data_IF_896510478233
#
_entry.id   IF_896510478233
#
_cell.length_a   1.000
_cell.length_b   1.000
_cell.length_c   1.000
_cell.angle_alpha   90.00
_cell.angle_beta   90.00
_cell.angle_gamma   90.00
#
_symmetry.space_group_name_H-M   'P 1'
#
loop_
_entity.id
_entity.type
_entity.pdbx_description
1 polymer ?
#
# COMPACT_ATOMS: atom_id res chain seq x y z
N UNK A 1 -3.39 20.82 -1.73
CA UNK A 1 -3.43 19.95 -2.00
C UNK A 1 -1.84 19.63 -0.99
N UNK A 2 -1.25 19.06 0.23
CA UNK A 2 -0.38 19.44 1.01
C UNK A 2 0.38 18.09 -0.12
N UNK A 3 1.61 18.75 -0.26
CA UNK A 3 3.06 17.25 -0.46
C UNK A 3 2.61 16.40 0.30
N UNK A 4 2.95 15.11 -0.34
CA UNK A 4 3.53 13.75 0.51
C UNK A 4 4.50 14.10 1.81
N UNK A 5 5.60 14.95 1.26
CA UNK A 5 6.53 15.48 2.08
C UNK A 5 5.57 16.49 3.23
N UNK A 6 5.26 17.00 3.27
CA UNK A 6 4.41 17.96 3.71
C UNK A 6 3.94 17.71 5.01
N UNK A 7 2.93 16.37 4.61
CA UNK A 7 2.12 15.29 5.71
C UNK A 7 3.09 14.48 6.67
N UNK A 8 4.27 13.92 5.91
CA UNK A 8 5.41 13.20 6.73
C UNK A 8 5.86 14.48 7.81
N UNK A 9 6.15 15.57 7.19
CA UNK A 9 6.24 16.47 8.76
C UNK A 9 5.27 16.66 9.84
N UNK A 10 4.16 16.76 9.22
CA UNK A 10 3.13 17.02 10.30
C UNK A 10 2.81 15.70 10.85
N UNK A 11 2.76 14.30 10.67
CA UNK A 11 3.03 13.09 11.33
C UNK A 11 4.24 13.37 11.80
N UNK A 12 5.70 13.87 11.97
CA UNK A 12 6.92 14.00 12.22
C UNK A 12 6.38 14.93 13.58
N UNK A 13 5.75 15.84 13.83
CA UNK A 13 4.85 17.09 14.68
C UNK A 13 4.57 16.43 15.14
N UNK A 14 3.54 15.73 14.95
CA UNK A 14 2.38 15.10 15.58
C UNK A 14 3.14 14.11 16.83
N UNK A 15 3.72 12.92 16.28
CA UNK A 15 4.25 12.15 17.28
C UNK A 15 5.74 12.36 18.08
N UNK A 16 5.81 13.62 17.98
CA UNK A 16 6.95 14.62 18.93
C UNK A 16 7.84 14.14 19.25
N UNK A 17 8.52 13.10 18.35
CA UNK A 17 10.02 12.24 18.12
C UNK A 17 10.44 12.41 16.99
N UNK A 18 10.94 13.77 16.75
CA UNK A 18 12.00 13.75 15.63
C UNK A 18 12.99 13.41 16.05
N UNK A 19 13.31 12.32 17.07
CA UNK A 19 14.34 12.11 17.21
C UNK A 19 14.65 10.32 16.05
N UNK A 20 14.00 9.99 15.97
CA UNK A 20 13.84 8.63 15.04
C UNK A 20 13.63 9.22 13.46
N UNK A 21 13.64 10.16 13.08
CA UNK A 21 13.83 10.74 12.28
C UNK A 21 15.25 11.03 11.72
N UNK A 22 15.93 11.52 12.53
CA UNK A 22 17.71 11.43 12.54
C UNK A 22 17.64 10.52 11.21
N UNK A 23 19.24 10.99 10.53
CA UNK A 23 19.34 10.43 9.36
C UNK A 23 18.10 10.11 8.55
N UNK A 24 17.00 10.78 7.80
CA UNK A 24 16.36 10.67 7.20
C UNK A 24 15.28 9.81 7.28
N UNK A 25 15.20 8.85 8.38
CA UNK A 25 14.31 8.27 9.03
C UNK A 25 13.92 6.74 8.61
N UNK A 26 15.56 6.22 8.38
CA UNK A 26 15.33 4.74 8.02
C UNK A 26 15.15 3.72 8.67
N UNK A 27 14.14 2.50 8.25
CA UNK A 27 13.75 2.05 8.71
C UNK A 27 12.33 2.32 9.08
N UNK A 28 11.97 3.38 9.20
CA UNK A 28 10.77 3.87 9.07
C UNK A 28 9.41 3.69 7.94
N UNK A 29 8.66 3.03 8.53
CA UNK A 29 7.28 2.74 7.72
C UNK A 29 6.62 3.43 6.42
N UNK A 30 6.10 5.04 7.17
CA UNK A 30 5.77 6.24 6.42
C UNK A 30 6.73 6.98 5.62
N UNK A 31 7.67 6.62 6.11
CA UNK A 31 9.04 7.37 5.06
C UNK A 31 9.22 6.68 4.01
N UNK A 32 9.69 5.20 4.23
CA UNK A 32 9.74 4.44 3.10
C UNK A 32 8.76 3.97 1.99
N UNK A 33 7.43 4.30 2.63
CA UNK A 33 6.39 4.70 1.18
C UNK A 33 6.13 6.10 0.59
N UNK A 34 6.62 7.12 1.42
CA UNK A 34 6.86 8.12 0.73
C UNK A 34 7.81 7.86 -0.05
N UNK A 35 8.95 7.56 0.41
CA UNK A 35 10.28 7.71 -1.11
C UNK A 35 9.71 6.77 -2.23
N UNK A 36 8.97 5.51 -2.06
CA UNK A 36 8.95 4.51 -3.14
C UNK A 36 7.49 5.07 -3.84
N UNK A 37 6.57 5.55 -3.29
CA UNK A 37 5.07 5.57 -4.10
C UNK A 37 5.31 7.08 -4.94
N UNK A 38 5.96 8.22 -3.84
CA UNK A 38 5.90 9.15 -4.51
C UNK A 38 6.76 9.37 -6.00
N UNK A 39 8.35 8.22 -5.80
CA UNK A 39 8.91 8.17 -7.25
C UNK A 39 8.48 7.40 -8.21
N UNK A 40 7.34 6.31 -7.70
CA UNK A 40 6.70 5.48 -8.78
C UNK A 40 5.38 6.57 -9.30
N UNK A 41 4.92 7.57 -8.94
CA UNK A 41 4.18 8.14 -9.42
C UNK A 41 4.80 9.28 -10.32
N UNK A 42 5.90 9.62 -10.52
CA UNK A 42 6.88 10.24 -11.31
C UNK A 42 7.16 9.30 -12.53
N UNK A 43 7.46 8.27 -12.39
CA UNK A 43 7.72 7.48 -13.41
C UNK A 43 6.47 7.10 -14.55
N UNK A 44 7.11 6.77 -15.61
CA UNK A 44 5.87 6.34 -16.58
C UNK A 44 4.81 5.15 -15.99
N UNK A 45 3.78 5.56 -15.78
CA UNK A 45 2.87 4.36 -14.90
C UNK A 45 2.72 3.45 -15.23
N UNK A 46 2.34 3.21 -16.35
CA UNK A 46 2.01 1.56 -16.59
C UNK A 46 3.31 0.89 -16.98
N UNK A 47 4.14 1.64 -17.33
CA UNK A 47 5.57 0.42 -17.32
C UNK A 47 6.04 0.51 -16.04
N UNK A 48 6.25 1.40 -14.99
CA UNK A 48 6.53 1.36 -13.47
C UNK A 48 5.51 0.78 -12.71
N UNK A 49 4.66 2.12 -12.09
CA UNK A 49 3.80 1.78 -11.13
C UNK A 49 2.27 0.38 -11.35
N UNK A 50 2.18 0.33 -12.52
CA UNK A 50 1.41 -0.70 -13.25
C UNK A 50 1.62 -2.14 -13.46
N UNK A 51 3.45 -2.23 -13.71
CA UNK A 51 3.78 -3.16 -14.07
C UNK A 51 4.37 -3.53 -12.14
N UNK A 52 4.34 -2.76 -11.21
CA UNK A 52 4.32 -3.46 -9.84
C UNK A 52 3.18 -3.49 -9.27
N UNK A 53 2.14 -3.15 -9.30
CA UNK A 53 0.48 -3.45 -8.93
C UNK A 53 0.66 -4.96 -9.44
N UNK A 54 0.27 -5.25 -11.47
CA UNK A 54 0.77 -6.33 -12.16
C UNK A 54 1.06 -7.55 -11.35
N UNK A 55 2.80 -7.08 -10.39
CA UNK A 55 3.21 -8.19 -10.19
C UNK A 55 2.53 -8.77 -8.85
N UNK A 56 1.58 -8.03 -8.19
CA UNK A 56 1.02 -8.57 -6.99
C UNK A 56 0.75 -10.29 -6.61
N UNK A 57 0.80 -10.78 -5.41
CA UNK A 57 0.07 -11.79 -5.39
C UNK A 57 -0.74 -12.05 -5.03
N UNK A 58 -2.23 -12.56 -5.69
CA UNK A 58 -3.70 -12.47 -5.11
C UNK A 58 -3.74 -12.92 -3.64
N UNK A 59 -4.52 -13.06 -2.69
CA UNK A 59 -5.06 -13.80 -1.70
C UNK A 59 -6.58 -14.46 -1.56
N UNK A 60 -7.35 -13.44 -2.26
CA UNK A 60 -8.79 -13.38 -2.38
C UNK A 60 -9.14 -13.86 -3.56
N UNK A 61 -10.06 -14.47 -3.89
CA UNK A 61 -10.69 -14.84 -5.11
C UNK A 61 -11.22 -13.68 -6.39
N UNK A 62 -11.49 -12.39 -5.59
CA UNK A 62 -11.84 -11.31 -6.81
C UNK A 62 -10.08 -10.64 -6.78
N UNK A 63 -8.92 -10.75 -6.03
CA UNK A 63 -8.35 -10.04 -6.12
C UNK A 63 -7.62 -9.69 -7.96
N UNK A 64 -7.38 -10.78 -8.35
CA UNK A 64 -6.93 -11.16 -9.77
C UNK A 64 -7.71 -9.86 -10.39
N UNK A 65 -8.95 -9.75 -10.37
CA UNK A 65 -9.61 -9.11 -11.48
C UNK A 65 -9.62 -7.72 -10.81
N UNK A 66 -9.03 -7.16 -9.55
CA UNK A 66 -9.11 -5.58 -9.02
C UNK A 66 -7.23 -5.22 -9.26
N UNK A 67 -6.83 -6.69 -9.14
CA UNK A 67 -5.35 -5.49 -9.80
C UNK A 67 -5.06 -5.79 -11.34
N UNK A 68 -6.23 -6.57 -12.40
CA UNK A 68 -6.03 -6.08 -13.60
C UNK A 68 -6.80 -5.04 -14.00
N UNK A 69 -7.67 -4.49 -12.95
CA UNK A 69 -8.59 -3.34 -13.33
C UNK A 69 -7.61 -2.11 -13.05
N UNK A 70 -6.72 -2.19 -11.74
CA UNK A 70 -6.46 -1.07 -10.99
C UNK A 70 -5.01 -1.10 -12.49
N UNK A 71 -4.33 -2.23 -12.84
CA UNK A 71 -3.22 -1.92 -13.85
C UNK A 71 -3.95 -1.03 -15.15
N UNK A 72 -5.20 -1.84 -15.58
CA UNK A 72 -5.67 -0.74 -16.83
C UNK A 72 -5.83 0.36 -16.95
N UNK A 73 -6.83 0.94 -15.51
CA UNK A 73 -6.39 2.51 -15.06
C UNK A 73 -5.18 3.46 -14.83
N UNK A 74 -4.25 2.63 -14.85
CA UNK A 74 -3.11 3.11 -14.09
C UNK A 74 -2.25 4.58 -14.37
N UNK A 75 -2.69 4.68 -15.77
CA UNK A 75 -2.34 6.15 -16.41
C UNK A 75 -3.09 7.17 -15.83
N UNK A 76 -4.42 7.30 -15.60
CA UNK A 76 -5.19 8.32 -15.14
C UNK A 76 -5.78 8.06 -13.75
N UNK A 77 -4.38 7.49 -12.82
CA UNK A 77 -5.13 6.93 -11.76
C UNK A 77 -4.13 8.39 -11.12
N UNK A 78 -5.06 8.47 -9.52
CA UNK A 78 -4.46 9.59 -8.74
C UNK A 78 -3.66 9.01 -7.54
N UNK A 79 -2.49 9.41 -6.87
CA UNK A 79 -1.63 8.30 -6.50
C UNK A 79 -1.32 9.30 -5.12
N UNK A 80 -2.19 9.21 -4.38
CA UNK A 80 -1.99 10.40 -3.00
C UNK A 80 -1.66 9.18 -1.41
N UNK A 81 -0.28 9.83 -1.31
CA UNK A 81 0.45 9.31 -0.64
C UNK A 81 0.36 9.63 1.10
N UNK A 82 0.05 9.42 1.70
CA UNK A 82 -0.30 9.34 3.53
C UNK A 82 -1.41 10.35 3.22
N UNK A 83 -2.86 9.95 2.70
CA UNK A 83 -3.99 10.38 2.91
C UNK A 83 -4.71 10.60 3.86
N UNK A 84 -4.28 10.79 4.96
CA UNK A 84 -4.94 10.93 6.03
C UNK A 84 -6.21 10.06 6.45
N UNK A 85 -7.11 10.70 7.14
CA UNK A 85 -8.35 9.53 7.57
C UNK A 85 -8.81 9.51 6.13
N UNK A 86 -9.55 7.93 6.52
CA UNK A 86 -10.71 6.75 6.25
C UNK A 86 -11.42 6.39 6.63
N UNK A 87 -12.95 6.51 6.42
CA UNK A 87 -13.95 5.77 7.35
C UNK A 87 -14.39 4.79 6.51
N UNK A 88 -15.30 4.07 7.57
CA UNK A 88 -16.27 3.04 6.84
C UNK A 88 -17.51 4.02 7.19
N UNK A 89 -18.96 3.78 6.28
CA UNK A 89 -20.05 4.54 6.35
C UNK A 89 -20.71 4.99 7.72
N UNK A 90 -20.31 4.13 8.64
CA UNK A 90 -20.58 5.12 10.31
C UNK A 90 -19.52 5.65 11.41
N UNK A 91 -18.72 6.03 10.68
CA UNK A 91 -17.24 6.55 10.96
C UNK A 91 -16.89 5.21 11.85
N UNK A 92 -17.44 4.52 12.64
CA UNK A 92 -17.46 3.53 13.93
C UNK A 92 -15.68 2.63 13.46
N UNK A 93 -15.46 2.72 12.38
CA UNK A 93 -14.43 1.68 11.73
C UNK A 93 -13.64 3.15 10.87
N UNK A 94 -12.56 3.58 11.46
CA UNK A 94 -11.55 4.32 10.81
C UNK A 94 -10.03 3.89 10.56
N UNK A 95 -9.21 4.28 9.47
CA UNK A 95 -7.88 3.95 9.13
C UNK A 95 -7.07 5.09 8.54
N UNK A 96 -5.59 4.75 8.72
CA UNK A 96 -5.46 5.87 8.02
C UNK A 96 -4.10 4.94 6.65
N UNK A 97 -4.69 5.04 5.80
CA UNK A 97 -3.78 4.15 4.68
C UNK A 97 -2.29 4.94 4.10
N UNK A 98 -1.48 3.75 4.31
CA UNK A 98 -0.17 4.65 3.75
C UNK A 98 -0.37 5.10 2.16
N UNK A 99 -1.04 5.00 1.50
CA UNK A 99 -1.08 5.73 0.39
C UNK A 99 -2.61 4.87 -0.61
N UNK A 100 -3.22 5.89 -1.69
CA UNK A 100 -3.75 5.62 -2.20
C UNK A 100 -3.60 5.32 -3.51
N UNK A 101 -4.33 4.55 -4.54
CA UNK A 101 -4.49 4.74 -5.83
C UNK A 101 -6.00 4.46 -6.00
N UNK A 102 -5.88 5.36 -7.02
CA UNK A 102 -7.58 6.15 -7.29
C UNK A 102 -7.60 6.28 -8.23
N UNK A 103 -8.84 5.63 -9.44
CA UNK A 103 -9.25 5.93 -10.60
C UNK A 103 -10.51 6.25 -10.59
N UNK A 104 -11.31 6.27 -12.28
CA UNK A 104 -12.95 6.40 -12.12
C UNK A 104 -13.58 4.89 -12.08
N UNK A 105 -12.61 3.85 -12.07
CA UNK A 105 -13.34 2.61 -11.94
C UNK A 105 -12.44 1.58 -10.45
N UNK A 106 -10.88 2.27 -10.25
CA UNK A 106 -10.58 1.42 -9.12
C UNK A 106 -10.07 2.21 -8.22
N UNK A 107 -10.20 1.66 -6.95
CA UNK A 107 -9.86 2.13 -5.36
C UNK A 107 -9.02 0.87 -4.78
N UNK A 108 -7.51 1.29 -4.66
CA UNK A 108 -6.48 0.46 -4.37
C UNK A 108 -6.28 0.96 -3.21
N UNK A 109 -6.73 0.58 -1.62
CA UNK A 109 -6.35 0.97 -0.27
C UNK A 109 -4.47 0.47 -0.27
N UNK A 110 -3.48 0.92 -0.23
CA UNK A 110 -2.20 0.60 0.09
C UNK A 110 -1.71 0.50 1.79
N UNK A 111 -1.94 -0.90 2.28
CA UNK A 111 -1.10 -0.89 3.49
C UNK A 111 0.40 -1.16 3.69
N UNK A 112 1.58 -0.73 3.86
CA UNK A 112 2.53 -1.19 3.95
C UNK A 112 2.78 -1.43 5.53
N UNK A 113 3.75 -2.45 5.07
CA UNK A 113 4.29 -2.88 6.92
C UNK A 113 6.22 -2.70 6.29
N UNK A 114 6.83 -2.03 7.63
CA UNK A 114 8.35 -1.77 7.22
C UNK A 114 8.85 -3.52 6.59
N UNK A 115 10.06 -2.64 6.19
CA UNK A 115 10.67 -3.99 5.61
C UNK A 115 11.36 -4.70 6.60
N UNK A 116 11.60 -4.48 7.81
CA UNK A 116 11.86 -5.72 9.18
C UNK A 116 11.18 -5.61 10.23
N UNK A 117 10.74 -6.71 10.30
CA UNK A 117 10.06 -6.52 12.14
C UNK A 117 9.08 -6.17 12.22
N UNK A 118 8.27 -6.00 11.19
CA UNK A 118 6.61 -5.36 11.46
C UNK A 118 6.01 -6.53 11.89
N UNK A 119 4.63 -6.11 12.63
CA UNK A 119 3.64 -6.63 12.89
C UNK A 119 2.06 -5.78 12.87
N UNK A 120 1.27 -6.29 12.61
CA UNK A 120 -0.43 -6.27 12.64
C UNK A 120 -0.90 -5.93 13.65
N UNK A 121 -1.45 -4.76 14.35
CA UNK A 121 -2.84 -5.16 15.20
C UNK A 121 -3.91 -6.26 15.03
N UNK A 122 -4.10 -6.84 16.11
CA UNK A 122 -5.70 -8.05 15.70
C UNK A 122 -6.67 -7.82 14.65
N UNK A 123 -7.13 -6.15 15.04
CA UNK A 123 -8.23 -5.79 14.05
C UNK A 123 -7.76 -5.02 12.60
N UNK A 124 -6.24 -4.84 12.43
CA UNK A 124 -5.87 -3.73 11.46
C UNK A 124 -6.15 -4.38 10.26
N UNK A 125 -5.80 -5.17 9.97
CA UNK A 125 -6.40 -5.71 8.19
C UNK A 125 -7.98 -5.95 7.98
N UNK A 126 -8.77 -6.33 9.13
CA UNK A 126 -10.43 -6.19 8.82
C UNK A 126 -10.80 -4.79 8.97
N UNK A 127 -9.74 -3.84 9.54
CA UNK A 127 -10.89 -2.55 9.54
C UNK A 127 -10.22 -1.61 7.87
N UNK A 128 -9.41 -2.27 7.65
CA UNK A 128 -8.36 -1.51 6.47
C UNK A 128 -9.13 -1.84 5.19
N UNK A 129 -9.43 -3.53 5.28
CA UNK A 129 -10.56 -4.34 4.15
C UNK A 129 -11.83 -3.62 4.20
N UNK A 130 -12.61 -2.91 5.34
CA UNK A 130 -14.05 -2.57 5.22
C UNK A 130 -13.94 -1.20 4.89
N UNK A 131 -12.74 -0.48 5.35
CA UNK A 131 -13.09 0.94 4.46
C UNK A 131 -12.67 0.79 3.54
N UNK A 132 -11.64 -0.25 2.41
CA UNK A 132 -11.40 0.05 1.12
C UNK A 132 -12.62 -0.41 0.81
N UNK A 133 -13.35 -1.62 0.93
CA UNK A 133 -14.71 -1.91 0.25
C UNK A 133 -15.93 -0.91 0.32
N UNK A 134 -15.61 0.27 1.57
CA UNK A 134 -16.84 1.01 1.33
C UNK A 134 -16.80 2.54 0.97
N UNK A 135 -15.16 2.88 0.58
CA UNK A 135 -14.31 4.22 0.32
C UNK A 135 -14.64 3.65 -1.30
N UNK A 136 -14.64 2.21 -1.50
CA UNK A 136 -14.08 1.99 -3.41
C UNK A 136 -15.68 1.29 -3.56
N UNK A 137 -16.69 1.60 -3.25
CA UNK A 137 -18.22 1.49 -3.43
C UNK A 137 -18.36 1.97 -4.91
N UNK A 138 -19.27 1.48 -5.66
CA UNK A 138 -19.05 1.83 -7.08
C UNK A 138 -17.95 2.02 -7.96
N UNK A 139 -16.86 1.27 -7.26
CA UNK A 139 -15.70 0.66 -8.45
C UNK A 139 -15.29 -0.35 -7.83
N UNK A 140 -14.06 -1.04 -8.16
CA UNK A 140 -13.48 -2.02 -7.91
C UNK A 140 -12.58 -2.34 -6.52
N UNK A 141 -12.88 -2.27 -5.56
CA UNK A 141 -12.01 -2.00 -4.33
C UNK A 141 -11.01 -2.96 -4.57
N UNK A 142 -9.98 -2.62 -3.78
CA UNK A 142 -8.58 -3.38 -3.47
C UNK A 142 -7.57 -3.28 -2.15
N UNK A 143 -7.64 -4.16 -1.20
CA UNK A 143 -6.63 -4.04 -0.16
C UNK A 143 -5.36 -4.71 -0.51
N UNK A 144 -4.19 -3.51 -1.05
CA UNK A 144 -3.16 -3.99 -1.26
C UNK A 144 -2.21 -4.16 0.03
N UNK A 145 -1.58 -5.02 0.37
CA UNK A 145 -0.64 -5.23 1.39
C UNK A 145 0.78 -5.08 1.13
N UNK A 146 1.66 -4.44 1.27
CA UNK A 146 3.16 -4.08 1.21
C UNK A 146 4.14 -4.70 2.22
N UNK A 147 4.30 -5.67 1.94
CA UNK A 147 5.18 -6.55 3.11
C UNK A 147 6.89 -6.11 3.22
N UNK A 148 7.15 -6.48 4.75
CA UNK A 148 8.84 -7.12 4.22
C UNK A 148 9.08 -8.16 3.47
N UNK A 149 8.79 -9.37 4.33
CA UNK A 149 8.52 -10.52 3.71
C UNK A 149 7.62 -10.95 3.17
N UNK A 150 7.53 -12.09 2.37
CA UNK A 150 6.28 -13.24 2.21
C UNK A 150 5.50 -13.48 3.15
N UNK A 151 4.16 -13.55 3.31
CA UNK A 151 3.25 -14.55 4.52
C UNK A 151 4.11 -15.73 4.61
N UNK A 152 3.37 -16.16 5.89
CA UNK A 152 2.35 -15.52 6.95
C UNK A 152 3.12 -14.61 7.48
N UNK A 153 2.33 -13.45 8.15
CA UNK A 153 2.09 -12.27 8.52
C UNK A 153 2.39 -12.55 10.03
N UNK A 154 2.52 -11.35 11.00
CA UNK A 154 2.72 -11.59 12.33
C UNK A 154 1.83 -10.39 13.10
N UNK A 155 0.85 -10.97 13.59
CA UNK A 155 -0.30 -10.48 14.67
C UNK A 155 -0.28 -10.68 15.95
N UNK A 156 -0.19 -9.56 16.29
CA UNK A 156 0.16 -8.99 17.86
C UNK A 156 -0.55 -9.85 18.58
N UNK A 157 -0.48 -11.05 19.68
CA UNK A 157 -0.88 -11.59 20.72
C UNK A 157 -1.67 -12.96 19.79
N UNK A 158 -1.15 -13.07 18.43
CA UNK A 158 -2.28 -14.74 17.55
C UNK A 158 -0.61 -15.30 16.81
N UNK A 159 0.59 -14.64 17.16
CA UNK A 159 1.90 -15.05 16.27
C UNK A 159 1.47 -15.04 14.78
N UNK A 160 2.33 -16.13 13.64
CA UNK A 160 2.18 -16.04 12.32
C UNK A 160 0.59 -16.20 12.06
N UNK A 161 0.14 -15.53 11.39
CA UNK A 161 -0.99 -16.12 10.74
C UNK A 161 -1.21 -16.32 8.66
N UNK A 162 -1.78 -16.26 8.37
CA UNK A 162 -2.15 -16.40 7.13
C UNK A 162 -2.59 -14.70 6.67
N UNK A 163 -2.86 -13.83 5.88
CA UNK A 163 -3.72 -13.03 5.60
C UNK A 163 -5.26 -13.31 5.88
N UNK A 164 -5.33 -14.41 5.81
CA UNK A 164 -7.44 -14.99 5.77
C UNK A 164 -7.44 -14.80 6.83
N UNK A 165 -6.58 -15.80 7.52
CA UNK A 165 -6.93 -15.98 9.33
C UNK A 165 -6.86 -14.14 9.99
N UNK A 166 -6.01 -13.46 9.50
CA UNK A 166 -5.22 -12.22 10.35
C UNK A 166 -7.25 -11.22 9.93
N UNK A 167 -7.30 -11.12 8.88
CA UNK A 167 -8.75 -10.79 8.34
C UNK A 167 -9.95 -11.45 9.59
N UNK A 168 -9.52 -13.06 9.51
CA UNK A 168 -10.28 -13.03 10.48
C UNK A 168 -11.12 -12.84 12.09
N UNK A 169 -9.83 -13.29 12.31
CA UNK A 169 -9.53 -12.29 14.02
C UNK A 169 -9.96 -11.30 14.10
N UNK A 170 -9.66 -10.24 13.04
CA UNK A 170 -9.98 -8.85 12.95
C UNK A 170 -12.00 -8.57 12.89
N UNK A 171 -12.02 -9.51 12.15
CA UNK A 171 -14.02 -9.79 11.74
C UNK A 171 -14.12 -9.61 13.16
N UNK A 172 -13.85 -11.22 13.75
CA UNK A 172 -14.66 -11.47 14.86
C UNK A 172 -14.56 -10.69 16.16
N UNK A 173 -13.16 -9.95 15.97
CA UNK A 173 -12.87 -9.02 17.07
C UNK A 173 -14.39 -7.73 16.95
N UNK A 174 -13.99 -7.35 15.70
CA UNK A 174 -14.99 -6.09 15.50
C UNK A 174 -16.13 -6.35 15.57
N UNK A 175 -16.99 -7.37 15.09
CA UNK A 175 -18.30 -7.90 15.51
C UNK A 175 -18.93 -8.06 16.83
N UNK A 176 -17.81 -8.36 17.45
CA UNK A 176 -17.86 -8.49 18.96
C UNK A 176 -18.40 -7.58 19.55
N UNK A 177 -17.31 -6.45 18.94
CA UNK A 177 -17.01 -4.82 19.60
C UNK A 177 -18.84 -4.08 19.27
N UNK A 178 -18.92 -4.24 17.54
CA UNK A 178 -19.88 -3.16 17.50
C UNK A 178 -20.92 -3.73 17.10
N UNK A 179 -21.11 -4.99 17.24
CA UNK A 179 -22.80 -5.64 17.18
C UNK A 179 -22.96 -5.52 15.78
N UNK A 180 -22.39 -5.56 14.99
CA UNK A 180 -22.73 -5.37 13.51
C UNK A 180 -22.18 -6.64 12.28
N UNK A 181 -22.70 -6.98 11.46
CA UNK A 181 -22.14 -8.12 10.82
C UNK A 181 -21.01 -7.55 9.66
N UNK A 182 -19.97 -8.16 9.61
CA UNK A 182 -19.44 -7.90 8.42
C UNK A 182 -18.87 -8.75 7.23
N UNK A 183 -19.10 -9.91 7.94
CA UNK A 183 -19.16 -11.28 6.74
C UNK A 183 -19.10 -10.71 5.49
N UNK A 184 -20.32 -10.29 4.69
CA UNK A 184 -20.74 -10.60 3.45
C UNK A 184 -19.68 -9.42 2.81
N UNK A 185 -19.31 -8.31 3.47
CA UNK A 185 -18.14 -7.04 2.92
C UNK A 185 -17.03 -7.42 2.59
N UNK A 186 -16.52 -8.30 3.81
CA UNK A 186 -14.99 -9.33 4.15
C UNK A 186 -14.95 -10.63 2.68
N UNK A 187 -16.30 -11.27 2.43
CA UNK A 187 -16.40 -12.14 1.79
C UNK A 187 -15.75 -11.52 0.15
N UNK A 188 -16.25 -10.62 0.11
CA UNK A 188 -16.33 -10.26 -1.50
C UNK A 188 -14.93 -9.29 -1.90
N UNK A 189 -14.67 -8.75 -0.58
CA UNK A 189 -13.17 -8.22 -0.61
C UNK A 189 -11.93 -8.96 -1.46
N UNK A 190 -11.37 -7.78 -1.74
CA UNK A 190 -10.05 -8.34 -2.84
C UNK A 190 -8.71 -7.85 -1.87
N UNK A 191 -8.04 -8.57 -1.69
CA UNK A 191 -6.64 -8.57 -1.35
C UNK A 191 -5.63 -9.42 -2.06
N UNK A 192 -4.60 -8.74 -2.19
CA UNK A 192 -3.58 -8.49 -3.16
C UNK A 192 -2.10 -8.70 -2.07
N UNK A 193 -1.26 -9.20 -1.86
CA UNK A 193 0.13 -8.98 -1.15
C UNK A 193 1.72 -8.43 -2.66
N UNK A 194 2.53 -7.67 -2.11
CA UNK A 194 3.68 -7.54 -2.84
C UNK A 194 4.84 -7.30 -1.64
N UNK A 195 5.72 -7.47 -1.78
CA UNK A 195 7.19 -7.42 -1.06
C UNK A 195 7.45 -6.08 -1.45
N UNK A 196 8.63 -4.89 -0.53
CA UNK A 196 9.39 -4.15 -0.92
C UNK A 196 10.13 -4.73 -2.03
N UNK A 197 11.10 -5.85 -2.07
CA UNK A 197 11.90 -6.41 -2.68
C UNK A 197 11.77 -6.43 -4.01
N UNK A 198 10.12 -6.81 -4.16
CA UNK A 198 9.56 -7.28 -5.20
C UNK A 198 8.81 -6.24 -6.13
N UNK A 199 8.34 -4.91 -5.38
CA UNK A 199 8.57 -3.84 -6.27
C UNK A 199 9.44 -3.42 -6.62
N UNK A 200 11.43 -3.09 -5.67
CA UNK A 200 12.90 -2.73 -6.37
C UNK A 200 12.93 -3.66 -7.47
N UNK A 201 12.79 -5.11 -7.56
CA UNK A 201 12.76 -6.16 -8.58
C UNK A 201 11.99 -5.28 -9.82
N UNK A 202 10.51 -4.85 -9.75
CA UNK A 202 9.92 -4.92 -10.48
C UNK A 202 10.21 -3.36 -11.47
N UNK A 203 10.66 -2.59 -10.69
CA UNK A 203 10.88 -1.07 -11.04
C UNK A 203 12.36 -1.12 -11.71
N UNK A 204 13.41 -1.96 -11.15
CA UNK A 204 15.02 -2.47 -11.83
C UNK A 204 14.36 -2.61 -13.54
N UNK A 205 13.39 -4.22 -13.56
CA UNK A 205 13.39 -4.51 -14.60
C UNK A 205 12.56 -3.95 -16.15
N UNK A 206 11.65 -2.96 -15.15
CA UNK A 206 10.96 -1.65 -15.99
C UNK A 206 12.17 -0.66 -16.68
N UNK A 207 12.94 -0.06 -15.88
CA UNK A 207 14.11 0.84 -15.80
C UNK A 207 15.00 0.24 -17.22
N UNK A 208 15.32 -1.06 -17.08
CA UNK A 208 16.11 -1.92 -18.00
C UNK A 208 15.29 -2.25 -19.09
N UNK A 209 14.43 -2.52 -19.20
CA UNK A 209 13.17 -2.65 -20.22
C UNK A 209 13.05 -1.95 -20.97
N UNK A 210 13.26 0.07 -20.52
CA UNK A 210 12.82 0.80 -21.11
C UNK A 210 13.72 1.54 -22.63
N UNK A 211 12.76 1.27 -23.62
CA UNK A 211 13.31 1.79 -24.99
C UNK A 211 13.06 3.41 -24.74
N UNK A 212 14.16 4.22 -24.61
CA UNK A 212 13.57 5.46 -24.47
C UNK A 212 14.73 6.23 -26.02
N UNK A 213 14.22 6.58 -26.68
CA UNK A 213 14.89 7.54 -28.04
C UNK A 213 15.51 8.53 -27.64
N UNK A 214 15.15 9.29 -26.51
CA UNK A 214 16.14 10.32 -25.92
C UNK A 214 17.01 9.89 -24.74
N UNK A 215 18.27 10.00 -24.68
CA UNK A 215 19.16 9.27 -23.94
C UNK A 215 19.03 10.17 -22.47
N UNK A 216 18.66 11.82 -22.72
CA UNK A 216 18.64 12.43 -21.34
C UNK A 216 17.57 12.27 -20.75
N UNK A 217 16.29 11.99 -21.46
CA UNK A 217 15.26 11.31 -20.53
C UNK A 217 14.91 9.74 -19.81
N UNK A 218 15.86 8.86 -20.57
CA UNK A 218 16.28 7.72 -20.40
C UNK A 218 16.87 7.75 -19.15
N UNK A 219 17.83 8.83 -18.93
CA UNK A 219 18.91 8.56 -17.77
C UNK A 219 17.96 9.92 -16.68
N UNK A 220 17.24 10.16 -17.10
CA UNK A 220 16.18 10.81 -15.75
C UNK A 220 15.49 9.68 -14.96
N UNK A 221 14.52 8.71 -15.79
CA UNK A 221 14.09 7.98 -15.39
C UNK A 221 14.63 6.93 -14.88
N UNK A 222 15.87 6.46 -14.91
CA UNK A 222 16.90 5.61 -14.55
C UNK A 222 17.06 6.32 -13.09
N UNK A 223 17.65 7.18 -12.91
CA UNK A 223 17.58 7.92 -11.64
C UNK A 223 16.69 7.70 -10.76
N UNK A 224 15.49 8.13 -11.32
CA UNK A 224 14.31 8.05 -10.39
C UNK A 224 14.15 6.15 -10.06
N UNK A 225 13.70 6.19 -11.27
CA UNK A 225 13.97 4.39 -10.63
C UNK A 225 14.74 3.85 -9.87
N UNK A 226 16.04 4.29 -9.65
CA UNK A 226 17.07 3.95 -8.59
C UNK A 226 16.85 4.10 -7.92
N UNK A 227 16.25 5.97 -7.35
CA UNK A 227 15.46 6.12 -6.24
C UNK A 227 14.99 5.03 -5.37
N UNK A 228 13.69 4.57 -6.23
CA UNK A 228 13.33 3.49 -5.57
C UNK A 228 13.53 2.34 -5.32
N UNK A 229 14.93 2.14 -5.59
CA UNK A 229 15.80 0.47 -5.04
C UNK A 229 16.47 0.92 -4.19
N UNK A 230 17.03 2.49 -4.51
CA UNK A 230 17.72 2.53 -3.19
C UNK A 230 16.81 2.53 -1.96
N UNK A 231 15.62 3.18 -1.79
CA UNK A 231 15.24 3.45 -0.73
C UNK A 231 14.89 2.34 0.01
N UNK A 232 14.92 1.40 -0.80
CA UNK A 232 14.00 -0.01 -0.69
C UNK A 232 15.24 -1.06 -0.05
N UNK A 233 16.68 -0.49 -0.29
CA UNK A 233 17.87 -0.96 -0.11
C UNK A 233 18.10 -0.61 1.45
N UNK A 234 18.45 0.90 1.65
CA UNK A 234 18.19 1.44 3.06
C UNK A 234 18.04 1.42 3.80
N UNK A 235 16.35 1.04 3.54
CA UNK A 235 15.44 0.55 4.99
C UNK A 235 15.08 -0.62 5.19
N UNK A 236 15.83 -1.70 4.47
CA UNK A 236 16.19 -3.30 4.76
C UNK A 236 17.20 -3.02 5.93
#
# INVERSE_FOLDING_TARGET
MVSAIGRLLDELSWEGNARKYRGGGVGLENVLTTEVFQALDLLPRTAFLGRVLGAASPVSAGATAAIAEAVEQIEGADVDVLAGDATAADDRVKVQPDALIESSSSYVLVEAKRARGGSFQPEQLARELLVASHQGAGRVPLLLLVLGEEPPIMVKGHGRLSIEDAVRVGQESIEARLGISCAAVLEDASIAHLTWERIARETGAAADGLAAGDPSLAAAVRRLAGTVIDAVSLHR
#
